data_IF_224906044698
#
_entry.id   IF_224906044698
#
_cell.length_a   1.000
_cell.length_b   1.000
_cell.length_c   1.000
_cell.angle_alpha   90.00
_cell.angle_beta   90.00
_cell.angle_gamma   90.00
#
_symmetry.space_group_name_H-M   'P 1'
#
loop_
_entity.id
_entity.type
_entity.pdbx_description
1 polymer ?
#
# COMPACT_ATOMS: atom_id res chain seq x y z
N UNK A 1 -1.57 -1.73 -20.38
CA UNK A 1 -1.82 -2.16 -19.40
C UNK A 1 -1.91 -1.01 -18.61
N UNK A 2 -2.84 -1.16 -18.05
CA UNK A 2 -3.21 0.44 -16.90
C UNK A 2 -2.70 -0.10 -15.78
N UNK A 3 -1.61 0.39 -15.57
CA UNK A 3 -0.63 0.51 -14.31
C UNK A 3 -1.15 1.36 -13.66
N UNK A 4 -1.77 0.80 -12.32
CA UNK A 4 -2.05 2.15 -11.30
C UNK A 4 -1.40 3.26 -10.64
N UNK A 5 -0.79 4.52 -10.83
CA UNK A 5 0.04 5.33 -10.59
C UNK A 5 0.04 5.43 -8.93
N UNK A 6 1.03 5.49 -8.42
CA UNK A 6 1.48 5.70 -7.04
C UNK A 6 0.16 7.18 -6.76
N UNK A 7 -0.73 6.70 -5.54
CA UNK A 7 -1.52 7.96 -4.99
C UNK A 7 -0.53 9.42 -4.20
N UNK A 8 0.87 8.76 -4.35
CA UNK A 8 2.00 10.22 -3.37
C UNK A 8 1.55 11.02 -4.99
N UNK A 9 1.31 12.44 -4.42
CA UNK A 9 1.70 13.54 -5.38
C UNK A 9 3.13 13.47 -5.82
N UNK A 10 3.25 13.66 -7.19
CA UNK A 10 4.37 14.10 -7.68
C UNK A 10 5.27 12.77 -7.87
N UNK A 11 4.56 11.24 -7.54
CA UNK A 11 5.08 10.19 -7.84
C UNK A 11 4.98 9.68 -8.88
N UNK A 12 5.69 9.66 -10.14
CA UNK A 12 5.38 8.93 -11.56
C UNK A 12 5.28 7.76 -11.84
N UNK A 13 5.66 6.97 -10.51
CA UNK A 13 5.88 5.64 -10.01
C UNK A 13 4.67 4.69 -10.11
N UNK A 14 4.24 3.45 -10.74
CA UNK A 14 3.53 2.45 -10.62
C UNK A 14 3.41 1.94 -9.09
N UNK A 15 2.16 1.83 -8.94
CA UNK A 15 2.20 1.14 -7.92
C UNK A 15 2.20 -0.06 -7.67
N UNK A 16 2.75 -1.11 -6.55
CA UNK A 16 3.12 -2.46 -6.45
C UNK A 16 2.03 -2.80 -5.02
N UNK A 17 1.62 -1.97 -4.48
CA UNK A 17 1.32 -2.56 -3.02
C UNK A 17 -0.20 -1.80 -2.89
N UNK A 18 -1.12 -1.86 -1.96
CA UNK A 18 -2.04 -1.02 -1.60
C UNK A 18 -2.00 -0.94 -0.19
N UNK A 19 -2.05 0.24 0.26
CA UNK A 19 -2.41 0.34 1.35
C UNK A 19 -4.06 0.66 2.17
N UNK A 20 -4.31 -0.27 3.26
CA UNK A 20 -5.40 0.54 3.78
C UNK A 20 -5.42 1.07 5.33
N UNK A 21 -6.24 1.63 5.70
CA UNK A 21 -6.47 2.32 7.32
C UNK A 21 -7.52 1.86 8.08
N UNK A 22 -7.16 0.94 8.76
CA UNK A 22 -8.17 0.23 9.99
C UNK A 22 -8.56 1.15 10.65
N UNK A 23 -9.28 2.69 10.84
CA UNK A 23 -8.93 3.57 11.49
C UNK A 23 -9.97 2.56 13.48
N UNK A 24 -10.62 1.88 13.12
CA UNK A 24 -11.21 1.11 14.23
C UNK A 24 -9.88 0.57 15.14
N UNK A 25 -9.23 -0.04 14.37
CA UNK A 25 -7.80 -1.03 15.14
C UNK A 25 -6.97 0.22 15.31
N UNK A 26 -6.81 1.37 14.45
CA UNK A 26 -5.76 2.40 14.80
C UNK A 26 -4.41 1.26 13.79
N UNK A 27 -5.13 0.86 12.97
CA UNK A 27 -4.43 -0.14 12.19
C UNK A 27 -3.62 0.28 10.21
N UNK A 28 -2.27 0.10 10.16
CA UNK A 28 -2.33 0.28 8.47
C UNK A 28 -2.26 -1.01 8.09
N UNK A 29 -2.54 -1.38 7.52
CA UNK A 29 -2.57 -3.00 6.44
C UNK A 29 -1.98 -2.42 5.27
N UNK A 30 -0.58 -2.75 4.67
CA UNK A 30 -0.06 -2.97 3.43
C UNK A 30 -0.37 -3.63 2.79
N UNK A 31 -0.92 -4.02 1.79
CA UNK A 31 -0.91 -5.73 1.07
C UNK A 31 -0.33 -5.75 -0.31
N UNK A 32 -0.37 -6.37 -1.45
CA UNK A 32 -0.27 -6.44 -2.79
C UNK A 32 -1.09 -5.47 -3.41
N UNK A 33 -0.97 -5.11 -4.48
CA UNK A 33 -1.52 -4.35 -5.20
C UNK A 33 -2.86 -5.03 -5.74
N UNK A 34 -4.12 -3.90 -5.04
CA UNK A 34 -5.29 -4.65 -5.22
C UNK A 34 -5.74 -4.58 -6.28
N UNK A 35 -6.96 -5.85 -6.99
CA UNK A 35 -7.13 -5.86 -7.96
C UNK A 35 -7.96 -4.81 -8.86
N UNK A 36 -8.69 -4.10 -7.89
CA UNK A 36 -9.89 -3.41 -8.13
C UNK A 36 -9.43 -1.99 -6.84
N UNK A 37 -9.58 -1.00 -8.09
CA UNK A 37 -9.35 0.08 -6.94
C UNK A 37 -10.20 0.41 -6.03
N UNK A 38 -9.88 0.23 -4.46
CA UNK A 38 -11.20 0.35 -3.47
C UNK A 38 -11.08 2.10 -3.03
N UNK A 39 -11.66 2.56 -2.67
CA UNK A 39 -12.39 3.80 -2.24
C UNK A 39 -11.82 4.20 -0.87
N UNK A 40 -11.55 3.19 0.15
CA UNK A 40 -10.64 3.39 1.40
C UNK A 40 -9.52 2.79 1.14
N UNK A 41 -8.97 2.79 -0.07
CA UNK A 41 -7.17 1.99 -0.54
C UNK A 41 -6.05 2.92 -1.12
N UNK A 42 -5.21 3.34 -0.72
CA UNK A 42 -4.29 3.70 -1.11
C UNK A 42 -2.65 3.55 -2.03
N UNK A 43 -2.83 3.26 -3.19
CA UNK A 43 -1.83 2.76 -4.02
C UNK A 43 -0.62 3.23 -4.16
N UNK A 44 0.09 2.58 -3.44
CA UNK A 44 1.42 2.66 -3.20
C UNK A 44 2.97 2.04 -4.38
N UNK A 45 3.85 2.52 -4.38
CA UNK A 45 4.96 2.44 -5.19
C UNK A 45 5.77 1.53 -4.12
N UNK A 46 6.59 0.27 -4.62
CA UNK A 46 7.44 0.02 -3.66
C UNK A 46 8.17 0.82 -2.62
N UNK A 47 8.93 2.30 -3.25
CA UNK A 47 9.20 2.93 -2.21
C UNK A 47 8.90 3.47 -1.29
N UNK A 48 7.42 4.16 -1.94
CA UNK A 48 6.59 4.37 -0.73
C UNK A 48 6.11 3.47 0.51
N UNK A 49 6.08 2.42 -0.45
CA UNK A 49 5.77 1.16 0.59
C UNK A 49 6.63 0.76 1.66
N UNK A 50 7.49 0.85 1.48
CA UNK A 50 8.91 0.71 2.28
C UNK A 50 8.92 1.93 3.00
N UNK A 51 9.00 3.37 2.58
CA UNK A 51 9.45 4.35 3.47
C UNK A 51 7.71 4.23 4.27
N UNK A 52 6.77 3.71 3.93
CA UNK A 52 5.40 4.18 4.82
C UNK A 52 5.70 4.01 6.48
N UNK A 53 5.98 5.00 7.20
CA UNK A 53 5.63 5.28 8.66
C UNK A 53 4.38 4.79 9.43
N UNK A 54 3.52 4.38 9.86
CA UNK A 54 1.91 4.76 10.38
C UNK A 54 2.23 6.14 11.47
N UNK A 55 1.44 6.61 12.04
CA UNK A 55 1.24 7.67 12.71
C UNK A 55 1.67 7.08 14.17
N UNK A 56 2.05 7.74 15.09
CA UNK A 56 2.32 7.10 16.91
C UNK A 56 1.06 6.41 17.26
N UNK A 57 1.26 4.88 17.78
CA UNK A 57 0.67 4.30 18.53
C UNK A 57 -0.23 3.38 17.35
N UNK A 58 0.10 3.83 15.86
CA UNK A 58 -0.72 2.45 14.90
C UNK A 58 0.02 1.48 14.68
N UNK A 59 -0.61 0.46 14.74
CA UNK A 59 0.28 -0.93 13.84
C UNK A 59 0.33 -0.75 12.81
N UNK A 60 1.50 -1.21 11.76
CA UNK A 60 1.87 -1.37 10.51
C UNK A 60 1.81 -3.01 10.51
N UNK A 61 1.18 -3.91 9.32
CA UNK A 61 1.12 -4.95 9.15
C UNK A 61 1.60 -4.90 7.64
N UNK A 62 2.53 -5.41 7.10
CA UNK A 62 3.06 -5.42 5.61
C UNK A 62 2.41 -7.10 5.19
N UNK A 63 1.81 -7.13 5.15
CA UNK A 63 1.41 -8.57 4.03
C UNK A 63 2.16 -8.66 2.75
N UNK A 64 3.34 -8.87 2.72
CA UNK A 64 4.33 -8.79 1.71
C UNK A 64 3.73 -10.32 0.83
N UNK A 65 3.18 -10.21 -0.54
CA UNK A 65 3.05 -11.04 -0.88
C UNK A 65 4.79 -11.70 -1.16
N UNK A 66 4.49 -13.08 -0.52
CA UNK A 66 5.91 -13.92 -0.73
C UNK A 66 5.47 -14.30 -2.13
N UNK A 67 6.20 -13.17 -3.39
CA UNK A 67 6.65 -13.83 -4.67
C UNK A 67 6.45 -15.32 -4.63
N UNK A 68 6.13 -16.29 -5.51
CA UNK A 68 6.20 -17.53 -5.80
C UNK A 68 6.92 -17.05 -6.51
N UNK A 69 8.24 -17.58 -5.80
CA UNK A 69 9.99 -17.90 -6.13
C UNK A 69 9.90 -18.85 -6.87
N UNK A 70 9.21 -19.08 -8.53
CA UNK A 70 9.23 -19.88 -9.24
C UNK A 70 10.27 -20.02 -10.48
#
# INVERSE_FOLDING_TARGET
>A
MLSRPCSRVACPRDAVATLTYVYADSMAVLGPLSLSPEPHTYDLCALHAERLSAPKGWQIVRHEVFGERR
#
